data_IF_466822396240
#
_entry.id   IF_466822396240
#
_cell.length_a   1.000
_cell.length_b   1.000
_cell.length_c   1.000
_cell.angle_alpha   90.00
_cell.angle_beta   90.00
_cell.angle_gamma   90.00
#
_symmetry.space_group_name_H-M   'P 1'
#
loop_
_entity.id
_entity.type
_entity.pdbx_description
1 polymer ?
#
# COMPACT_ATOMS: atom_id res chain seq x y z
N UNK A 1 55.50 -9.02 47.54
CA UNK A 1 54.80 -8.55 48.42
C UNK A 1 54.12 -7.04 47.49
N UNK A 2 54.22 -7.33 46.38
CA UNK A 2 53.24 -6.09 45.90
C UNK A 2 51.86 -7.01 45.44
N UNK A 3 51.52 -7.83 45.38
CA UNK A 3 50.75 -8.46 44.77
C UNK A 3 49.62 -8.95 45.99
N UNK A 4 49.98 -9.56 47.37
CA UNK A 4 49.57 -9.40 48.90
C UNK A 4 48.92 -8.17 49.17
N UNK A 5 49.57 -6.85 48.80
CA UNK A 5 48.73 -5.58 49.05
C UNK A 5 47.62 -5.32 48.45
N UNK A 6 47.65 -5.76 47.53
CA UNK A 6 46.32 -5.60 46.47
C UNK A 6 45.29 -5.99 46.47
N UNK A 7 45.27 -6.94 47.15
CA UNK A 7 44.35 -8.29 47.79
C UNK A 7 43.79 -7.59 48.69
N UNK A 8 44.43 -7.56 49.78
CA UNK A 8 44.25 -7.01 51.27
C UNK A 8 43.17 -5.59 50.87
N UNK A 9 43.55 -4.60 50.09
CA UNK A 9 43.12 -3.28 49.59
C UNK A 9 41.63 -3.77 49.12
N UNK A 10 41.84 -4.78 48.65
CA UNK A 10 40.07 -5.29 47.96
C UNK A 10 39.39 -5.79 48.59
N UNK A 11 39.78 -6.84 49.92
CA UNK A 11 38.96 -6.85 50.95
C UNK A 11 38.67 -5.99 51.71
N UNK A 12 39.47 -5.18 52.30
CA UNK A 12 38.57 -4.06 53.03
C UNK A 12 37.84 -3.27 52.71
N UNK A 13 37.39 -2.77 50.93
CA UNK A 13 36.41 -2.20 50.83
C UNK A 13 34.91 -2.74 50.34
N UNK A 14 35.12 -4.25 50.76
CA UNK A 14 33.99 -5.08 51.40
C UNK A 14 33.31 -4.93 52.55
N UNK A 15 34.07 -4.55 53.30
CA UNK A 15 33.13 -4.13 54.63
C UNK A 15 32.86 -2.91 54.88
N UNK A 16 33.20 -2.07 54.22
CA UNK A 16 32.46 -0.91 54.68
C UNK A 16 30.54 -0.36 54.45
N UNK A 17 29.97 -0.38 54.78
CA UNK A 17 28.46 -0.51 54.80
C UNK A 17 28.11 0.63 53.34
N UNK A 18 27.66 0.11 52.48
CA UNK A 18 26.79 0.49 51.55
C UNK A 18 26.11 2.19 52.00
N UNK A 19 26.32 3.50 51.85
CA UNK A 19 25.53 4.91 52.20
C UNK A 19 24.13 3.92 51.67
N UNK A 20 22.68 4.00 52.35
CA UNK A 20 21.57 3.58 52.22
C UNK A 20 21.33 5.10 50.87
N UNK A 21 21.24 4.19 49.42
CA UNK A 21 20.51 5.07 48.25
C UNK A 21 19.11 5.36 48.54
N UNK A 22 19.38 7.05 49.07
CA UNK A 22 18.28 7.61 49.34
C UNK A 22 17.78 8.09 48.29
N UNK A 23 16.16 6.78 47.84
CA UNK A 23 15.46 7.39 46.45
C UNK A 23 14.64 8.42 47.00
N UNK A 24 14.89 9.58 46.03
CA UNK A 24 13.94 10.75 46.67
C UNK A 24 12.56 10.69 45.99
N UNK A 25 11.80 10.35 47.29
CA UNK A 25 10.32 10.82 46.77
C UNK A 25 9.62 11.84 47.15
N UNK A 26 9.54 12.97 46.27
CA UNK A 26 9.20 13.55 45.90
C UNK A 26 7.88 13.43 45.68
N UNK A 27 7.07 13.62 46.78
CA UNK A 27 5.63 13.70 46.98
C UNK A 27 5.39 14.64 45.68
N UNK A 28 4.80 13.99 44.34
CA UNK A 28 3.65 14.86 43.86
C UNK A 28 2.31 14.28 44.37
N UNK A 29 1.83 15.79 44.93
CA UNK A 29 0.03 15.35 45.20
C UNK A 29 -0.49 14.74 43.81
N UNK A 30 -1.30 14.06 44.41
CA UNK A 30 -2.61 13.32 43.39
C UNK A 30 -3.50 14.67 42.40
N UNK A 31 -2.79 14.97 41.24
CA UNK A 31 -3.66 15.58 40.44
C UNK A 31 -4.79 14.73 40.00
N UNK A 32 -5.77 14.81 39.74
CA UNK A 32 -7.16 14.16 39.57
C UNK A 32 -7.38 13.01 38.46
N UNK A 33 -6.34 12.64 37.72
CA UNK A 33 -6.45 12.19 36.61
C UNK A 33 -5.76 10.53 36.44
N UNK A 34 -5.90 10.00 38.03
CA UNK A 34 -5.01 8.61 37.78
C UNK A 34 -6.02 7.72 38.28
N UNK A 35 -7.76 7.84 37.48
CA UNK A 35 -8.69 6.81 38.09
C UNK A 35 -9.45 6.71 37.27
N UNK A 36 -9.32 6.93 36.06
CA UNK A 36 -9.80 6.66 34.82
C UNK A 36 -10.69 5.48 34.33
N UNK A 37 -11.69 4.97 34.07
CA UNK A 37 -12.11 3.65 34.14
C UNK A 37 -12.75 3.23 32.61
N UNK A 38 -12.15 2.36 32.36
CA UNK A 38 -12.73 1.70 30.75
C UNK A 38 -14.24 1.64 30.36
N UNK A 39 -14.50 2.40 29.84
CA UNK A 39 -16.47 2.27 29.77
C UNK A 39 -17.13 3.34 30.39
N UNK A 40 -16.83 4.23 31.44
CA UNK A 40 -17.20 5.22 32.08
C UNK A 40 -16.84 6.31 31.27
N UNK A 41 -17.92 7.33 30.66
CA UNK A 41 -18.19 8.69 30.11
C UNK A 41 -18.00 9.49 31.55
N UNK A 42 -17.05 10.54 31.50
CA UNK A 42 -16.38 11.60 32.02
C UNK A 42 -17.01 12.94 31.33
N UNK A 43 -17.88 13.99 32.31
CA UNK A 43 -18.05 15.40 31.22
C UNK A 43 -16.43 16.17 31.78
N UNK A 44 -15.80 16.92 30.64
CA UNK A 44 -15.17 17.45 30.52
C UNK A 44 -15.56 19.12 30.78
N UNK A 45 -15.30 19.45 32.16
CA UNK A 45 -15.50 21.19 32.03
C UNK A 45 -14.43 21.69 31.69
N UNK A 46 -14.42 22.52 30.35
CA UNK A 46 -13.89 23.31 29.63
C UNK A 46 -13.68 24.53 30.98
N UNK A 47 -13.24 24.78 31.21
CA UNK A 47 -13.07 26.54 31.84
C UNK A 47 -12.11 27.56 31.02
N UNK A 48 -12.83 28.41 30.33
CA UNK A 48 -12.40 29.23 28.82
C UNK A 48 -12.62 30.62 29.83
N UNK A 49 -11.31 30.87 30.19
CA UNK A 49 -10.65 31.91 31.22
C UNK A 49 -9.96 33.53 30.45
N UNK A 50 -11.03 33.87 29.56
CA UNK A 50 -10.46 34.85 28.71
C UNK A 50 -9.88 36.02 29.27
N UNK A 51 -8.65 36.01 29.47
CA UNK A 51 -7.52 37.02 29.82
C UNK A 51 -7.94 38.12 28.89
N UNK A 52 -8.61 39.43 30.10
CA UNK A 52 -8.60 41.27 29.50
C UNK A 52 -7.14 41.45 29.72
N UNK A 53 -6.58 41.63 27.85
CA UNK A 53 -5.86 42.39 27.66
C UNK A 53 -5.89 44.03 27.25
N UNK A 54 -5.83 44.70 28.11
CA UNK A 54 -6.03 46.16 28.01
C UNK A 54 -4.75 46.91 27.00
N UNK A 55 -5.58 47.78 26.40
CA UNK A 55 -4.99 49.07 25.84
C UNK A 55 -3.36 49.51 25.23
N UNK A 56 -3.62 49.66 23.75
CA UNK A 56 -2.99 49.91 23.25
C UNK A 56 -3.28 50.27 21.62
N UNK A 57 -4.14 51.81 21.27
CA UNK A 57 -5.08 52.32 20.54
C UNK A 57 -4.42 52.24 19.07
N UNK A 58 -5.83 52.28 18.06
CA UNK A 58 -6.45 53.66 17.31
C UNK A 58 -7.12 52.85 16.52
N UNK A 59 -8.23 53.96 16.51
CA UNK A 59 -9.28 53.55 15.43
C UNK A 59 -10.37 52.87 15.49
N UNK A 60 -11.27 52.42 15.94
CA UNK A 60 -12.64 52.16 15.21
C UNK A 60 -13.81 52.54 15.19
N UNK A 61 -15.02 53.75 14.66
CA UNK A 61 -15.57 54.03 14.79
C UNK A 61 -16.80 52.83 14.72
N UNK A 62 -18.11 52.98 15.27
CA UNK A 62 -19.56 53.13 15.31
C UNK A 62 -19.29 51.54 14.71
N UNK A 63 -20.24 50.25 15.76
CA UNK A 63 -21.08 49.46 15.34
C UNK A 63 -22.11 49.09 16.52
N UNK A 64 -23.17 49.24 16.14
CA UNK A 64 -24.21 49.11 17.40
C UNK A 64 -24.35 47.54 17.66
N UNK A 65 -25.05 47.71 18.68
CA UNK A 65 -24.99 45.96 19.52
C UNK A 65 -26.15 45.17 18.49
N UNK A 66 -26.07 44.27 17.84
CA UNK A 66 -26.19 43.34 17.32
C UNK A 66 -26.31 41.52 18.10
N UNK A 67 -27.51 41.92 19.08
CA UNK A 67 -27.30 40.44 19.96
C UNK A 67 -27.16 39.17 18.65
N UNK A 68 -26.11 38.84 18.51
CA UNK A 68 -26.01 37.11 18.19
C UNK A 68 -25.99 36.10 19.10
N UNK A 69 -27.74 36.29 18.61
CA UNK A 69 -28.43 34.67 19.49
C UNK A 69 -27.78 33.70 19.42
N UNK A 70 -27.61 33.04 20.23
CA UNK A 70 -27.37 31.54 20.34
C UNK A 70 -28.50 30.40 19.56
N UNK A 71 -29.17 31.15 18.60
CA UNK A 71 -30.19 30.33 18.62
C UNK A 71 -30.07 29.63 17.07
N UNK A 72 -28.82 29.61 16.69
CA UNK A 72 -28.82 28.64 15.23
C UNK A 72 -27.87 27.32 15.72
N UNK A 73 -27.93 26.56 16.74
CA UNK A 73 -27.45 25.18 16.88
C UNK A 73 -28.54 24.25 17.09
N UNK A 74 -29.65 24.46 17.18
CA UNK A 74 -30.96 23.79 17.90
C UNK A 74 -31.79 23.69 16.88
N UNK A 75 -31.57 23.93 15.93
CA UNK A 75 -32.61 23.58 14.46
C UNK A 75 -31.86 22.30 13.52
N UNK A 76 -31.85 21.11 14.45
CA UNK A 76 -31.89 19.56 14.04
C UNK A 76 -33.12 19.20 13.82
N UNK A 77 -33.90 19.90 12.86
CA UNK A 77 -35.16 19.06 12.40
C UNK A 77 -35.08 17.79 12.85
N UNK A 78 -35.88 17.66 13.35
CA UNK A 78 -35.88 15.62 13.71
C UNK A 78 -36.16 15.09 12.45
N UNK A 79 -35.29 14.30 12.15
CA UNK A 79 -35.50 13.54 10.65
C UNK A 79 -35.52 12.32 11.19
N UNK A 80 -36.61 12.32 10.74
CA UNK A 80 -37.23 10.35 10.53
C UNK A 80 -36.16 9.48 9.95
N UNK A 81 -35.59 8.93 10.37
CA UNK A 81 -34.05 8.33 9.37
C UNK A 81 -34.66 6.56 9.23
N UNK A 82 -34.69 6.45 8.48
CA UNK A 82 -34.97 4.63 7.64
C UNK A 82 -33.65 4.44 7.08
N UNK A 83 -32.95 2.63 7.14
CA UNK A 83 -32.14 2.42 6.64
C UNK A 83 -32.31 1.29 5.45
N UNK A 84 -31.95 1.28 4.36
CA UNK A 84 -32.18 0.55 3.04
C UNK A 84 -31.28 -0.22 2.53
N UNK A 85 -31.36 -1.23 2.78
CA UNK A 85 -30.48 -2.35 2.16
C UNK A 85 -30.51 -2.77 1.28
N UNK A 86 -29.84 -2.69 -0.28
CA UNK A 86 -29.99 -2.61 -1.56
C UNK A 86 -30.27 -4.27 -1.70
N UNK A 87 -30.86 -4.49 -2.49
CA UNK A 87 -31.72 -6.22 -3.09
C UNK A 87 -31.15 -5.95 -4.40
N UNK A 88 -30.97 -7.65 -4.58
CA UNK A 88 -30.90 -8.00 -6.35
C UNK A 88 -32.05 -7.08 -7.20
N UNK A 89 -31.08 -6.30 -8.10
CA UNK A 89 -32.28 -5.69 -9.15
C UNK A 89 -32.60 -4.60 -8.65
N UNK A 90 -32.34 -4.20 -7.72
CA UNK A 90 -32.81 -2.64 -7.08
C UNK A 90 -31.82 -1.42 -7.86
N UNK A 91 -32.98 -0.08 -8.00
CA UNK A 91 -32.28 0.92 -8.51
C UNK A 91 -32.58 2.07 -7.26
N UNK A 92 -32.33 3.00 -7.42
CA UNK A 92 -31.75 4.10 -6.63
C UNK A 92 -33.98 4.18 -6.50
N UNK A 93 -34.54 4.37 -7.64
CA UNK A 93 -35.85 4.55 -7.89
C UNK A 93 -36.91 3.20 -6.92
N UNK A 94 -36.42 2.27 -6.93
CA UNK A 94 -37.23 1.03 -6.54
C UNK A 94 -36.52 0.89 -4.62
N UNK A 95 -35.44 1.55 -4.54
CA UNK A 95 -35.06 1.92 -2.96
C UNK A 95 -36.39 3.06 -2.41
N UNK A 96 -36.26 3.88 -3.18
CA UNK A 96 -37.11 5.02 -3.28
C UNK A 96 -38.49 4.96 -2.94
N UNK A 97 -38.76 3.99 -4.18
CA UNK A 97 -40.44 4.00 -3.91
C UNK A 97 -40.73 2.88 -2.54
N UNK A 98 -39.83 1.92 -2.33
CA UNK A 98 -39.91 0.99 -1.22
C UNK A 98 -40.28 1.52 0.07
N UNK A 99 -39.63 3.00 0.25
CA UNK A 99 -39.27 4.00 1.15
C UNK A 99 -40.66 5.08 1.32
N UNK A 100 -41.59 4.81 0.54
CA UNK A 100 -42.76 6.08 -0.34
C UNK A 100 -42.47 7.22 -0.44
N UNK A 101 -41.00 7.01 -1.16
CA UNK A 101 -40.48 8.94 -2.24
C UNK A 101 -41.30 8.39 -3.54
N UNK A 102 -42.07 9.40 -4.40
CA UNK A 102 -42.40 9.08 -5.67
C UNK A 102 -41.25 9.55 -6.52
N UNK A 103 -41.53 9.14 -8.12
CA UNK A 103 -40.84 9.54 -9.01
C UNK A 103 -40.19 10.82 -8.93
N UNK A 104 -40.30 11.91 -8.76
CA UNK A 104 -39.83 13.58 -8.82
C UNK A 104 -38.98 13.00 -8.07
N UNK A 105 -39.17 12.75 -6.89
CA UNK A 105 -38.19 12.79 -5.30
C UNK A 105 -36.80 11.95 -6.00
N UNK A 106 -36.89 11.19 -6.78
CA UNK A 106 -35.78 9.93 -7.35
C UNK A 106 -35.46 10.71 -8.53
N UNK A 107 -35.90 11.61 -9.21
CA UNK A 107 -35.34 12.48 -10.32
C UNK A 107 -34.73 13.40 -9.43
N UNK A 108 -35.14 14.10 -8.85
CA UNK A 108 -34.38 15.71 -8.07
C UNK A 108 -33.40 14.92 -7.37
N UNK A 109 -33.17 14.33 -6.55
CA UNK A 109 -32.26 13.34 -5.68
C UNK A 109 -31.35 13.08 -6.79
N UNK A 110 -31.66 12.12 -8.59
CA UNK A 110 -30.33 11.76 -9.22
C UNK A 110 -29.89 12.86 -9.81
N UNK A 111 -30.00 13.80 -10.02
CA UNK A 111 -30.33 15.08 -11.05
C UNK A 111 -29.65 16.47 -9.81
N UNK A 112 -29.78 15.64 -8.38
CA UNK A 112 -29.14 16.73 -7.23
C UNK A 112 -27.59 17.42 -7.81
N UNK A 113 -27.44 19.36 -8.03
CA UNK A 113 -26.55 19.76 -7.74
C UNK A 113 -24.69 19.08 -7.59
N UNK A 114 -24.22 19.26 -8.29
CA UNK A 114 -22.69 18.56 -7.79
C UNK A 114 -22.40 17.28 -9.24
N UNK A 115 -20.85 16.58 -8.58
CA UNK A 115 -20.20 15.78 -9.42
C UNK A 115 -20.85 14.54 -9.48
N UNK A 116 -21.28 14.51 -8.26
CA UNK A 116 -21.16 12.90 -7.40
C UNK A 116 -22.39 12.09 -7.76
N UNK A 117 -23.76 12.56 -8.22
CA UNK A 117 -24.86 11.79 -8.12
C UNK A 117 -24.58 10.65 -8.89
N UNK A 118 -23.68 10.76 -9.95
CA UNK A 118 -23.31 9.77 -10.64
C UNK A 118 -23.08 8.38 -10.42
N UNK A 119 -22.57 8.63 -8.92
CA UNK A 119 -22.41 7.35 -8.07
C UNK A 119 -23.43 6.14 -7.69
N UNK A 120 -24.73 7.16 -7.29
CA UNK A 120 -25.94 6.52 -6.92
C UNK A 120 -26.28 5.62 -8.29
N UNK A 121 -25.84 5.69 -9.26
CA UNK A 121 -25.90 4.97 -10.50
C UNK A 121 -25.43 3.79 -10.26
N UNK A 122 -24.23 3.25 -9.33
CA UNK A 122 -22.93 2.47 -9.40
C UNK A 122 -24.02 1.75 -7.74
N UNK A 123 -24.98 2.13 -7.39
CA UNK A 123 -24.63 1.14 -6.16
C UNK A 123 -25.19 -0.15 -6.03
N UNK A 124 -24.28 -1.17 -5.18
CA UNK A 124 -24.15 -2.28 -5.27
C UNK A 124 -24.91 -3.17 -4.24
N UNK A 125 -25.22 -4.11 -4.73
CA UNK A 125 -26.31 -5.32 -3.79
C UNK A 125 -25.35 -5.38 -2.56
N UNK A 126 -25.98 -5.55 -1.54
CA UNK A 126 -25.74 -5.43 -0.17
C UNK A 126 -25.29 -3.83 0.48
N UNK A 127 -25.29 -2.75 0.01
CA UNK A 127 -24.94 -1.29 0.17
C UNK A 127 -26.15 -1.20 1.19
N UNK A 128 -25.89 -0.25 1.81
CA UNK A 128 -26.96 0.28 2.68
C UNK A 128 -26.46 1.91 2.56
N UNK A 129 -27.99 2.53 2.33
CA UNK A 129 -28.56 3.95 2.26
C UNK A 129 -29.35 4.36 3.61
N UNK A 130 -28.85 5.17 4.18
CA UNK A 130 -29.89 5.84 5.28
C UNK A 130 -30.67 7.06 4.41
N UNK A 131 -32.14 7.39 4.60
CA UNK A 131 -32.97 8.47 4.23
C UNK A 131 -33.54 9.13 5.37
N UNK A 132 -33.26 10.19 5.15
CA UNK A 132 -33.49 11.10 6.30
C UNK A 132 -34.72 11.90 6.05
N UNK A 133 -36.21 11.74 6.84
CA UNK A 133 -37.08 12.44 5.96
C UNK A 133 -37.45 13.61 7.24
N UNK A 134 -38.30 14.77 6.65
CA UNK A 134 -38.99 15.47 7.85
C UNK A 134 -39.78 14.85 7.88
N UNK A 135 -41.07 15.44 9.08
CA UNK A 135 -42.41 14.64 9.71
C UNK A 135 -43.43 15.17 9.02
N UNK A 136 -42.76 15.89 7.32
CA UNK A 136 -43.94 16.04 6.11
C UNK A 136 -43.90 14.99 5.07
N UNK A 137 -42.74 13.91 5.64
CA UNK A 137 -42.31 12.82 4.22
C UNK A 137 -41.46 13.19 3.18
N UNK A 138 -41.03 15.03 3.19
CA UNK A 138 -40.65 15.35 2.27
C UNK A 138 -38.74 14.67 2.73
N UNK A 139 -38.19 14.01 1.54
CA UNK A 139 -36.46 13.44 2.06
C UNK A 139 -35.50 15.10 2.10
N UNK A 140 -35.31 15.39 3.27
CA UNK A 140 -33.64 15.92 3.29
C UNK A 140 -32.81 15.77 2.97
N UNK A 141 -32.05 14.47 3.69
CA UNK A 141 -31.16 14.08 3.21
C UNK A 141 -30.89 12.32 3.07
N UNK A 142 -30.55 11.82 1.91
CA UNK A 142 -29.33 10.87 1.75
C UNK A 142 -28.09 10.67 1.88
N UNK A 143 -27.69 9.73 2.83
CA UNK A 143 -26.49 9.31 2.77
C UNK A 143 -25.90 7.68 2.69
N UNK A 144 -24.90 7.82 1.70
CA UNK A 144 -24.24 6.57 0.87
C UNK A 144 -23.09 6.22 1.01
N UNK A 145 -22.41 5.52 2.38
CA UNK A 145 -21.21 5.08 2.81
C UNK A 145 -20.68 4.39 1.14
N UNK A 146 -19.68 4.97 0.37
CA UNK A 146 -18.98 4.56 -0.67
C UNK A 146 -17.87 3.92 -0.18
N UNK A 147 -17.01 3.87 0.94
CA UNK A 147 -16.31 3.24 1.22
C UNK A 147 -16.20 3.41 2.64
N UNK A 148 -15.48 2.46 3.63
CA UNK A 148 -14.89 2.97 4.95
C UNK A 148 -14.65 4.25 4.64
N UNK A 149 -13.90 5.09 3.97
CA UNK A 149 -13.48 6.63 4.10
C UNK A 149 -14.39 6.97 3.72
N UNK A 150 -15.21 7.43 2.61
CA UNK A 150 -15.95 7.77 1.82
C UNK A 150 -17.23 7.96 1.83
N UNK A 151 -17.96 8.90 2.31
CA UNK A 151 -19.54 9.11 2.31
C UNK A 151 -20.14 10.23 1.59
N UNK A 152 -20.97 9.61 0.61
CA UNK A 152 -21.89 10.68 -0.38
C UNK A 152 -22.60 11.14 0.52
N UNK A 153 -23.43 12.30 0.91
CA UNK A 153 -24.16 13.16 1.25
C UNK A 153 -24.83 13.35 0.03
N UNK A 154 -26.41 13.84 0.25
CA UNK A 154 -27.08 14.70 -0.65
C UNK A 154 -28.69 14.73 -0.27
N UNK A 155 -28.40 16.55 0.31
CA UNK A 155 -28.96 16.78 1.06
C UNK A 155 -29.60 17.85 0.50
N UNK A 156 -31.20 18.43 0.83
CA UNK A 156 -31.84 19.46 0.38
C UNK A 156 -31.50 20.70 0.97
N UNK A 157 -30.77 21.63 0.26
CA UNK A 157 -30.53 22.75 0.65
C UNK A 157 -31.00 24.11 -0.01
N UNK A 158 -31.46 25.27 0.55
CA UNK A 158 -31.98 26.37 -0.71
C UNK A 158 -33.08 26.08 -1.42
N UNK A 159 -34.12 25.10 -1.63
CA UNK A 159 -34.68 24.56 -2.53
C UNK A 159 -34.30 23.54 -3.57
N UNK A 160 -32.96 22.84 -3.35
CA UNK A 160 -32.51 22.41 -4.25
C UNK A 160 -31.84 21.00 -3.29
N UNK A 161 -31.57 19.53 -4.19
CA UNK A 161 -30.63 18.71 -3.87
C UNK A 161 -29.43 18.91 -4.26
N UNK A 162 -28.57 19.00 -3.50
CA UNK A 162 -26.94 19.15 -3.03
C UNK A 162 -26.14 18.19 -3.14
N UNK A 163 -24.88 17.52 -3.84
CA UNK A 163 -23.87 17.04 -3.47
C UNK A 163 -22.65 16.72 -3.11
N UNK A 164 -22.17 16.30 -1.61
CA UNK A 164 -20.91 16.41 -1.75
C UNK A 164 -20.57 14.71 -1.37
N UNK A 165 -19.30 14.65 -1.12
CA UNK A 165 -19.03 13.57 -0.49
C UNK A 165 -17.76 13.96 0.75
N UNK A 166 -18.34 13.36 1.69
CA UNK A 166 -17.26 13.83 2.87
C UNK A 166 -16.12 12.63 3.21
N UNK A 167 -14.80 13.15 3.08
CA UNK A 167 -13.85 11.63 3.29
C UNK A 167 -13.43 11.98 4.90
N UNK A 168 -13.35 10.78 5.45
CA UNK A 168 -13.03 10.76 6.71
C UNK A 168 -11.49 10.32 6.83
N UNK A 169 -10.73 11.46 7.45
CA UNK A 169 -9.16 11.09 7.94
C UNK A 169 -9.22 9.40 8.18
N UNK A 170 -7.65 9.56 7.46
CA UNK A 170 -7.29 7.93 8.21
C UNK A 170 -6.24 8.27 9.06
N UNK A 171 -6.18 7.71 10.31
CA UNK A 171 -5.11 7.17 11.35
C UNK A 171 -4.49 6.07 10.74
N UNK A 172 -3.37 6.63 10.71
CA UNK A 172 -2.18 5.16 10.67
C UNK A 172 -1.31 5.46 11.74
N UNK A 173 -1.31 3.81 12.56
CA UNK A 173 -0.43 3.58 13.57
C UNK A 173 0.75 1.94 13.42
N UNK A 174 1.56 2.69 14.04
CA UNK A 174 2.46 1.30 13.84
C UNK A 174 2.41 0.16 14.31
N UNK A 175 2.38 -1.04 13.68
CA UNK A 175 2.51 -1.98 13.93
C UNK A 175 3.46 -3.29 13.38
N UNK A 176 3.86 -4.31 14.22
CA UNK A 176 4.71 -5.39 13.75
C UNK A 176 3.88 -6.28 14.14
N UNK A 177 4.86 -7.35 12.74
CA UNK A 177 4.95 -8.77 12.75
C UNK A 177 6.11 -9.31 12.41
N UNK A 178 6.32 -10.77 13.57
CA UNK A 178 7.65 -11.35 13.24
C UNK A 178 7.25 -13.32 12.62
N UNK A 179 8.21 -13.71 12.04
CA UNK A 179 7.68 -15.42 11.74
C UNK A 179 9.10 -15.69 11.57
N UNK A 180 9.22 -17.49 12.19
CA UNK A 180 10.44 -17.85 11.69
C UNK A 180 9.32 -19.46 10.94
N UNK A 181 10.51 -20.01 9.61
CA UNK A 181 9.67 -20.77 9.09
C UNK A 181 10.11 -22.09 9.26
N UNK A 182 9.31 -22.94 9.51
CA UNK A 182 8.68 -24.38 9.80
C UNK A 182 8.89 -25.35 8.64
N UNK A 183 7.86 -24.72 7.53
CA UNK A 183 7.03 -25.61 6.15
C UNK A 183 7.46 -24.78 5.31
N UNK A 184 7.37 -23.43 4.93
CA UNK A 184 6.78 -22.88 4.03
C UNK A 184 6.86 -21.08 4.74
N UNK A 185 6.76 -20.06 3.89
CA UNK A 185 6.62 -18.96 3.98
C UNK A 185 5.01 -18.32 4.22
N UNK A 186 4.34 -19.39 3.69
CA UNK A 186 2.84 -18.53 3.55
C UNK A 186 2.49 -19.17 4.97
N UNK A 187 2.43 -20.60 5.02
CA UNK A 187 2.01 -20.74 6.60
C UNK A 187 2.59 -20.19 7.55
N UNK A 188 4.48 -19.67 7.40
CA UNK A 188 4.88 -18.84 8.82
C UNK A 188 4.42 -18.04 8.89
N UNK A 189 3.84 -16.71 7.28
CA UNK A 189 3.30 -15.38 7.70
C UNK A 189 1.51 -15.94 8.30
N UNK A 190 0.50 -16.24 7.72
CA UNK A 190 -0.24 -16.80 8.39
C UNK A 190 -0.21 -17.41 10.13
N UNK A 191 1.03 -18.06 10.40
CA UNK A 191 0.98 -18.59 11.99
C UNK A 191 1.43 -17.45 12.43
N UNK A 192 2.18 -16.30 11.60
CA UNK A 192 2.41 -14.84 12.82
C UNK A 192 1.47 -14.19 12.63
N UNK A 193 0.28 -14.41 11.88
CA UNK A 193 -0.82 -13.27 11.88
C UNK A 193 -1.00 -12.15 10.66
N UNK A 194 -0.52 -12.68 9.42
CA UNK A 194 -0.56 -12.19 8.66
C UNK A 194 -1.89 -12.16 7.83
N UNK A 195 -2.20 -11.09 6.99
CA UNK A 195 -3.16 -11.49 6.02
C UNK A 195 -2.48 -12.06 4.45
N UNK A 196 -3.25 -12.27 3.66
CA UNK A 196 -2.67 -12.96 2.59
C UNK A 196 -1.90 -11.56 1.40
N UNK A 197 -2.79 -10.44 1.47
CA UNK A 197 -1.83 -9.25 1.20
C UNK A 197 -0.57 -8.57 1.91
N UNK A 198 -0.27 -8.99 3.23
CA UNK A 198 0.66 -8.85 3.62
C UNK A 198 1.42 -9.41 3.05
N UNK A 199 1.61 -10.91 3.13
CA UNK A 199 2.26 -12.37 2.95
C UNK A 199 2.84 -11.82 1.80
N UNK A 200 1.99 -11.57 0.73
CA UNK A 200 2.16 -11.13 -1.23
C UNK A 200 3.08 -9.95 -1.35
N UNK A 201 2.75 -8.96 -0.56
CA UNK A 201 3.55 -7.29 -0.22
C UNK A 201 4.74 -8.03 0.07
N UNK A 202 5.37 -8.74 1.47
CA UNK A 202 6.73 -9.34 1.68
C UNK A 202 7.16 -9.64 1.03
N UNK A 203 6.52 -10.67 0.32
CA UNK A 203 7.46 -11.96 -0.97
C UNK A 203 7.67 -10.45 -2.20
N UNK A 204 7.05 -9.95 -2.38
CA UNK A 204 7.37 -8.81 -3.29
C UNK A 204 8.11 -7.88 -3.19
N UNK A 205 8.79 -7.68 -2.05
CA UNK A 205 9.87 -6.64 -1.71
C UNK A 205 11.12 -7.50 -1.54
N UNK A 206 10.88 -9.05 -1.51
CA UNK A 206 12.16 -9.58 -1.45
C UNK A 206 12.44 -10.27 -2.44
N UNK A 207 11.10 -10.25 -3.56
CA UNK A 207 11.81 -11.60 -4.44
C UNK A 207 12.61 -11.85 -5.72
N UNK A 208 13.00 -10.64 -5.89
CA UNK A 208 14.30 -10.31 -6.15
C UNK A 208 15.70 -10.44 -5.88
N UNK A 209 16.25 -10.85 -4.44
CA UNK A 209 16.96 -11.52 -3.59
C UNK A 209 17.02 -12.64 -3.41
N UNK A 210 15.80 -13.15 -2.87
CA UNK A 210 15.32 -14.62 -2.22
C UNK A 210 14.29 -15.48 -3.65
N UNK A 211 14.08 -16.49 -3.74
CA UNK A 211 13.73 -16.98 -4.25
C UNK A 211 12.97 -17.76 -3.46
N UNK A 212 11.28 -17.20 -2.92
CA UNK A 212 10.61 -17.84 -1.99
C UNK A 212 9.84 -19.27 -2.07
N UNK A 213 10.33 -19.96 -3.64
CA UNK A 213 10.18 -21.28 -4.07
C UNK A 213 11.10 -22.63 -3.90
N UNK A 214 11.95 -21.65 -3.81
CA UNK A 214 13.51 -22.47 -3.60
C UNK A 214 14.54 -22.54 -2.74
N UNK A 215 14.44 -21.33 -2.19
CA UNK A 215 15.54 -20.84 -1.35
C UNK A 215 15.08 -21.01 -0.01
N UNK A 216 14.00 -21.14 0.50
CA UNK A 216 13.68 -21.11 1.79
C UNK A 216 13.90 -22.09 2.32
N UNK A 217 14.43 -21.99 3.83
CA UNK A 217 14.78 -23.49 4.39
C UNK A 217 14.40 -23.08 6.05
N UNK A 218 14.13 -24.36 6.86
CA UNK A 218 13.22 -24.24 8.12
C UNK A 218 14.58 -23.33 8.90
N UNK A 219 14.02 -22.83 9.93
CA UNK A 219 14.85 -21.94 10.86
C UNK A 219 15.07 -20.46 10.29
N UNK A 220 14.65 -19.78 8.93
CA UNK A 220 14.82 -18.78 8.42
C UNK A 220 13.64 -18.14 8.59
N UNK A 221 14.00 -16.92 9.63
CA UNK A 221 13.12 -15.68 9.98
C UNK A 221 12.64 -14.29 9.28
N UNK A 222 11.72 -13.55 9.38
CA UNK A 222 11.35 -12.37 8.80
C UNK A 222 10.37 -11.54 9.91
N UNK A 223 11.14 -10.49 9.61
CA UNK A 223 10.03 -9.05 10.74
C UNK A 223 9.92 -8.54 10.06
N UNK A 224 8.82 -7.34 10.54
CA UNK A 224 7.97 -6.53 9.32
C UNK A 224 7.31 -5.39 10.26
N UNK A 225 7.46 -4.23 10.42
CA UNK A 225 7.05 -2.91 10.45
C UNK A 225 6.21 -2.39 9.56
N UNK A 226 4.37 -2.44 9.68
CA UNK A 226 3.88 -2.03 9.17
C UNK A 226 2.86 -1.20 9.09
N UNK A 227 2.19 0.03 8.82
CA UNK A 227 0.64 0.54 9.15
C UNK A 227 -0.28 -0.19 9.66
N UNK A 228 -0.91 -0.30 10.72
CA UNK A 228 -2.61 -0.14 10.64
C UNK A 228 -3.56 1.10 10.72
N UNK A 229 -4.63 0.72 9.97
CA UNK A 229 -5.51 2.09 9.41
C UNK A 229 -6.69 1.92 10.14
N UNK A 230 -7.36 3.40 11.07
CA UNK A 230 -8.15 3.21 11.51
C UNK A 230 -9.20 4.61 10.91
N UNK A 231 -10.16 4.43 11.43
CA UNK A 231 -11.41 5.40 10.89
C UNK A 231 -11.85 5.67 11.88
N UNK A 232 -12.34 6.71 12.65
CA UNK A 232 -13.07 7.33 14.00
C UNK A 232 -13.04 5.83 15.06
N UNK A 233 -11.93 5.80 14.97
CA UNK A 233 -10.81 4.73 16.00
C UNK A 233 -11.83 2.92 15.77
N UNK A 234 -12.03 2.51 14.67
CA UNK A 234 -12.19 1.41 14.32
C UNK A 234 -11.16 0.86 12.70
N UNK A 235 -10.90 -0.10 13.17
CA UNK A 235 -9.97 -1.14 12.33
C UNK A 235 -10.16 -1.45 11.15
N UNK A 236 -10.05 -0.97 10.30
CA UNK A 236 -10.15 -0.50 8.43
C UNK A 236 -8.99 -1.91 7.97
N UNK A 237 -8.32 -1.99 7.99
CA UNK A 237 -7.37 -2.90 7.78
C UNK A 237 -5.65 -2.46 7.49
N UNK A 238 -4.74 -3.62 7.70
CA UNK A 238 -3.42 -3.45 7.28
C UNK A 238 -3.12 -2.03 5.71
N UNK A 239 -1.74 -1.19 6.13
CA UNK A 239 -1.77 -0.33 5.23
C UNK A 239 -0.28 -0.78 4.39
N UNK A 240 0.59 0.01 4.52
CA UNK A 240 2.27 0.21 3.92
C UNK A 240 3.02 -0.68 4.36
N UNK A 241 3.88 -1.54 4.14
CA UNK A 241 5.19 -2.36 4.78
C UNK A 241 6.05 -1.10 4.93
N UNK A 242 6.97 -0.35 5.81
CA UNK A 242 7.55 0.92 6.45
C UNK A 242 8.47 0.16 6.23
N UNK A 243 9.10 -1.23 6.76
CA UNK A 243 10.56 -1.73 6.86
C UNK A 243 9.97 -3.13 7.41
N UNK A 244 11.39 -3.98 6.38
CA UNK A 244 11.13 -5.42 6.79
C UNK A 244 12.33 -5.84 6.79
N UNK A 245 12.46 -6.88 7.20
CA UNK A 245 14.04 -8.08 7.67
C UNK A 245 13.77 -9.20 7.09
N UNK A 246 14.62 -10.16 6.61
CA UNK A 246 14.63 -11.07 5.89
C UNK A 246 16.00 -11.98 6.46
N UNK A 247 16.28 -12.55 6.98
CA UNK A 247 17.26 -13.72 7.36
C UNK A 247 16.93 -15.07 6.91
N UNK A 248 17.68 -15.07 5.19
CA UNK A 248 17.69 -16.48 4.63
C UNK A 248 18.66 -17.37 4.95
N UNK A 249 18.84 -18.62 5.42
CA UNK A 249 19.93 -19.03 5.62
C UNK A 249 21.66 -18.01 6.37
N UNK A 250 21.33 -17.61 7.15
CA UNK A 250 22.44 -16.63 7.69
C UNK A 250 22.37 -15.23 7.40
N UNK A 251 22.02 -15.05 5.63
CA UNK A 251 21.94 -13.84 5.28
C UNK A 251 21.06 -12.57 6.19
N UNK A 252 21.05 -11.73 6.18
CA UNK A 252 20.27 -10.41 6.50
C UNK A 252 20.13 -9.67 4.94
N UNK A 253 18.84 -9.53 4.84
CA UNK A 253 18.32 -8.72 3.45
C UNK A 253 17.09 -7.75 4.38
N UNK A 254 17.52 -6.14 4.51
CA UNK A 254 16.49 -5.47 5.03
C UNK A 254 16.21 -4.85 3.69
N UNK A 255 14.94 -3.93 3.95
CA UNK A 255 14.16 -3.60 2.96
C UNK A 255 13.57 -1.90 3.70
N UNK A 256 13.76 -1.37 3.51
CA UNK A 256 13.05 0.32 3.76
C UNK A 256 12.50 1.03 2.90
N UNK A 257 10.95 1.52 2.95
CA UNK A 257 10.29 2.00 2.08
C UNK A 257 10.53 3.78 2.50
N UNK A 258 10.09 3.81 1.11
CA UNK A 258 10.73 5.97 1.10
C UNK A 258 9.28 6.54 0.51
N UNK A 259 9.20 7.53 0.49
CA UNK A 259 7.73 8.35 -0.02
C UNK A 259 7.73 8.25 -1.31
N UNK A 260 8.55 8.35 -2.26
CA UNK A 260 8.40 7.78 -3.85
C UNK A 260 7.88 6.23 -3.95
N UNK A 261 7.58 5.57 -2.71
CA UNK A 261 6.84 4.05 -2.52
C UNK A 261 7.29 3.41 -3.47
N UNK A 262 8.69 3.77 -3.29
CA UNK A 262 10.00 2.19 -3.59
C UNK A 262 10.40 1.97 -2.44
N UNK A 263 11.20 1.08 -2.47
CA UNK A 263 11.73 0.02 -1.16
C UNK A 263 13.33 -0.27 -1.63
N UNK A 264 13.99 0.51 -0.41
CA UNK A 264 15.70 0.54 -1.11
C UNK A 264 16.41 -0.14 0.38
N UNK A 265 17.46 -1.26 0.10
CA UNK A 265 18.55 -1.42 1.55
C UNK A 265 18.55 0.01 2.01
N UNK A 266 18.93 -0.55 3.47
CA UNK A 266 19.54 0.54 4.44
C UNK A 266 20.51 1.18 3.51
N UNK A 267 21.41 0.86 3.20
CA UNK A 267 22.57 1.94 2.09
C UNK A 267 22.00 2.79 0.70
N UNK A 268 20.37 2.61 0.57
CA UNK A 268 20.03 3.12 -0.21
C UNK A 268 20.09 2.61 -1.60
N UNK A 269 20.31 1.50 -1.79
CA UNK A 269 20.28 0.54 -2.85
C UNK A 269 18.62 0.27 -3.16
N UNK A 270 18.41 0.57 -3.92
CA UNK A 270 16.78 -0.16 -5.11
C UNK A 270 16.37 -1.88 -4.43
N UNK A 271 15.24 -2.29 -3.83
CA UNK A 271 15.44 -3.53 -3.67
C UNK A 271 14.48 -4.06 -4.67
N UNK A 272 14.44 -3.78 -6.34
CA UNK A 272 13.76 -3.75 -7.33
C UNK A 272 15.40 -3.66 -8.20
N UNK A 273 14.99 -4.88 -9.12
CA UNK A 273 16.21 -5.28 -10.50
C UNK A 273 15.29 -4.14 -11.56
N UNK A 274 16.00 -3.62 -12.18
CA UNK A 274 15.76 -2.94 -13.35
C UNK A 274 14.61 -3.45 -14.46
N UNK A 275 14.79 -4.92 -14.28
CA UNK A 275 14.18 -5.89 -15.54
C UNK A 275 13.79 -7.02 -14.67
N UNK A 276 12.35 -7.51 -15.16
CA UNK A 276 11.98 -8.84 -14.62
C UNK A 276 12.65 -9.76 -15.64
N UNK A 277 12.88 -10.99 -15.19
CA UNK A 277 13.33 -12.29 -16.05
C UNK A 277 12.35 -12.90 -16.63
N UNK A 278 11.37 -13.12 -16.33
CA UNK A 278 9.74 -13.62 -16.90
C UNK A 278 9.26 -12.20 -17.04
N UNK A 279 8.71 -12.11 -18.41
CA UNK A 279 7.91 -11.30 -18.51
C UNK A 279 6.20 -11.70 -18.93
N UNK A 280 5.85 -13.11 -18.22
CA UNK A 280 4.31 -13.77 -18.91
C UNK A 280 4.90 -14.83 -17.28
N UNK A 281 3.04 -15.11 -17.63
CA UNK A 281 2.70 -16.30 -16.84
C UNK A 281 2.89 -17.29 -17.45
N UNK A 282 3.68 -18.76 -17.14
CA UNK A 282 3.77 -19.62 -18.34
C UNK A 282 4.15 -20.90 -17.64
N UNK A 283 3.91 -21.85 -18.62
CA UNK A 283 3.59 -23.33 -18.07
C UNK A 283 4.81 -24.06 -17.61
N UNK A 284 5.90 -23.92 -18.93
CA UNK A 284 7.05 -24.47 -18.98
C UNK A 284 7.57 -23.78 -20.07
N UNK A 285 8.91 -23.75 -19.85
CA UNK A 285 9.85 -23.08 -21.04
C UNK A 285 10.37 -24.40 -22.05
N UNK A 286 9.39 -23.81 -23.44
CA UNK A 286 9.75 -24.69 -24.56
C UNK A 286 11.42 -24.64 -25.01
N UNK A 287 11.62 -23.77 -25.17
CA UNK A 287 12.93 -23.39 -25.59
C UNK A 287 13.96 -22.33 -24.72
N UNK A 288 15.17 -22.78 -24.52
CA UNK A 288 16.26 -21.77 -23.81
C UNK A 288 17.44 -20.81 -24.63
N UNK A 289 17.69 -19.12 -24.36
CA UNK A 289 18.33 -19.13 -25.42
C UNK A 289 19.59 -20.07 -25.27
N UNK A 290 20.18 -20.23 -26.74
CA UNK A 290 21.29 -20.94 -27.10
C UNK A 290 22.02 -20.46 -28.42
N UNK A 291 23.40 -20.23 -28.21
CA UNK A 291 24.20 -19.54 -29.70
C UNK A 291 24.09 -20.46 -30.36
N UNK A 292 23.32 -22.02 -30.32
CA UNK A 292 23.58 -22.67 -31.88
C UNK A 292 22.43 -24.10 -31.33
N UNK A 293 21.81 -23.76 -32.07
CA UNK A 293 20.48 -24.91 -31.83
C UNK A 293 19.66 -25.28 -33.54
N UNK A 294 19.21 -26.62 -33.09
CA UNK A 294 18.49 -26.65 -34.74
C UNK A 294 17.54 -26.09 -34.48
N UNK A 295 16.80 -25.31 -35.60
CA UNK A 295 15.58 -24.35 -35.76
C UNK A 295 14.37 -25.31 -36.66
N UNK A 296 13.45 -26.04 -35.87
CA UNK A 296 12.65 -26.61 -36.15
C UNK A 296 11.77 -26.42 -37.82
N UNK A 297 11.14 -25.28 -37.72
CA UNK A 297 10.70 -24.77 -39.21
C UNK A 297 11.62 -24.45 -39.85
N UNK A 298 12.97 -24.32 -39.95
CA UNK A 298 13.80 -24.04 -41.04
C UNK A 298 14.79 -24.80 -41.50
N UNK A 299 14.72 -26.07 -40.28
CA UNK A 299 15.41 -26.96 -40.44
C UNK A 299 16.64 -26.83 -40.84
N UNK A 300 17.52 -25.55 -40.20
CA UNK A 300 18.59 -25.84 -40.08
C UNK A 300 19.36 -25.06 -38.81
N UNK A 301 21.04 -25.00 -38.39
CA UNK A 301 21.81 -24.80 -37.25
C UNK A 301 21.45 -23.28 -36.99
N UNK A 302 20.76 -22.43 -35.98
CA UNK A 302 21.11 -21.28 -35.59
C UNK A 302 20.71 -21.13 -34.66
N UNK A 303 21.70 -19.70 -33.59
CA UNK A 303 21.05 -19.04 -32.51
C UNK A 303 19.57 -18.52 -32.07
N UNK A 304 19.66 -19.15 -31.46
CA UNK A 304 18.18 -18.65 -30.65
C UNK A 304 18.51 -17.77 -29.87
N UNK A 305 18.07 -16.36 -30.03
CA UNK A 305 18.71 -15.14 -29.30
C UNK A 305 17.93 -14.74 -28.04
N UNK A 306 16.70 -15.83 -27.74
CA UNK A 306 15.74 -15.60 -26.36
C UNK A 306 15.37 -16.32 -25.96
N UNK A 307 14.57 -16.22 -25.42
CA UNK A 307 13.64 -17.93 -24.02
C UNK A 307 12.08 -17.68 -24.74
N UNK A 308 12.11 -18.98 -25.30
CA UNK A 308 10.36 -19.44 -25.29
C UNK A 308 9.68 -19.76 -24.33
N UNK A 309 8.76 -19.15 -23.52
CA UNK A 309 7.60 -19.45 -22.82
C UNK A 309 6.48 -19.92 -23.33
N UNK A 310 6.38 -21.03 -22.94
CA UNK A 310 5.04 -21.69 -23.04
C UNK A 310 3.78 -21.41 -22.44
N UNK A 311 2.33 -20.48 -23.40
CA UNK A 311 1.52 -20.17 -22.38
C UNK A 311 0.48 -19.82 -23.54
N UNK A 312 -1.04 -20.46 -22.68
CA UNK A 312 -2.03 -20.35 -23.52
C UNK A 312 -2.27 -19.06 -24.37
N UNK A 313 -2.57 -18.85 -25.79
CA UNK A 313 -3.08 -18.24 -26.29
C UNK A 313 -4.06 -16.41 -25.16
N UNK A 314 -3.82 -15.48 -25.33
CA UNK A 314 -4.27 -14.44 -24.55
C UNK A 314 -3.91 -14.19 -23.21
N UNK A 315 -2.58 -14.98 -22.68
CA UNK A 315 -2.54 -14.73 -21.45
C UNK A 315 -1.31 -13.40 -21.30
N UNK A 316 -1.55 -12.39 -20.75
CA UNK A 316 -1.24 -11.20 -20.69
C UNK A 316 0.47 -10.77 -20.53
N UNK A 317 1.06 -10.12 -21.41
CA UNK A 317 2.52 -9.94 -21.13
C UNK A 317 2.56 -8.63 -21.05
N UNK A 318 3.71 -8.82 -19.94
CA UNK A 318 3.98 -7.28 -19.44
C UNK A 318 5.75 -6.75 -19.75
N UNK A 319 5.80 -5.70 -19.63
CA UNK A 319 7.37 -4.72 -19.92
C UNK A 319 7.86 -5.84 -18.71
N UNK A 320 8.99 -6.39 -19.18
CA UNK A 320 9.94 -6.66 -18.52
C UNK A 320 10.54 -5.23 -17.48
N UNK A 321 10.81 -4.30 -18.06
CA UNK A 321 11.18 -2.99 -17.25
C UNK A 321 10.74 -1.66 -17.67
N UNK A 322 10.71 -0.45 -16.85
CA UNK A 322 10.55 0.84 -17.41
C UNK A 322 11.09 1.04 -19.05
N UNK A 323 10.95 1.89 -19.52
CA UNK A 323 11.18 1.83 -21.07
C UNK A 323 10.04 2.40 -21.99
N UNK A 324 10.60 2.89 -23.37
CA UNK A 324 10.00 3.63 -24.54
C UNK A 324 9.61 2.45 -25.56
N UNK A 325 8.20 2.12 -25.73
CA UNK A 325 8.01 1.35 -27.12
C UNK A 325 8.91 1.92 -28.34
N UNK A 326 9.83 1.24 -29.26
CA UNK A 326 10.32 1.77 -29.96
C UNK A 326 9.99 1.36 -31.36
N UNK A 327 9.17 0.08 -31.49
CA UNK A 327 8.73 -0.37 -32.32
C UNK A 327 7.20 -1.22 -31.68
N UNK A 328 6.07 -1.21 -32.14
CA UNK A 328 4.85 -2.01 -32.16
C UNK A 328 4.40 -2.17 -33.32
N UNK A 329 4.66 -3.19 -34.02
CA UNK A 329 4.13 -3.72 -35.46
C UNK A 329 4.11 -5.08 -35.66
N UNK A 330 3.58 -5.38 -36.84
CA UNK A 330 3.37 -7.15 -37.14
C UNK A 330 4.55 -6.85 -38.69
N UNK A 331 5.02 -8.08 -38.77
CA UNK A 331 5.70 -9.09 -39.72
C UNK A 331 5.47 -10.44 -39.72
N UNK A 332 6.26 -10.89 -40.86
CA UNK A 332 5.93 -12.81 -41.08
C UNK A 332 6.73 -13.49 -40.32
N UNK A 333 7.83 -12.67 -39.58
CA UNK A 333 8.59 -13.76 -38.87
C UNK A 333 8.36 -13.42 -37.45
N UNK A 334 8.21 -12.43 -36.72
CA UNK A 334 8.08 -11.57 -35.47
C UNK A 334 6.48 -11.86 -35.33
N UNK A 335 5.43 -12.08 -36.38
CA UNK A 335 4.36 -12.10 -35.83
C UNK A 335 3.76 -10.27 -35.20
N UNK A 336 2.79 -10.24 -34.53
CA UNK A 336 2.73 -9.28 -33.89
C UNK A 336 4.13 -9.09 -32.66
N UNK A 337 4.55 -7.51 -32.15
CA UNK A 337 5.80 -7.47 -31.99
C UNK A 337 5.21 -6.13 -30.92
N UNK A 338 6.22 -6.41 -30.17
CA UNK A 338 6.71 -5.05 -29.45
C UNK A 338 8.38 -5.19 -29.13
N UNK A 339 8.97 -4.09 -28.95
CA UNK A 339 10.20 -3.99 -28.57
C UNK A 339 10.36 -2.29 -27.88
N UNK A 340 11.29 -2.62 -26.65
CA UNK A 340 10.87 -1.31 -25.95
C UNK A 340 12.48 -1.23 -25.11
N UNK A 341 12.78 0.28 -25.76
CA UNK A 341 13.99 0.72 -25.79
C UNK A 341 14.16 0.72 -23.80
N UNK A 342 15.19 0.65 -23.25
CA UNK A 342 15.06 0.75 -21.92
C UNK A 342 16.55 1.84 -21.51
N UNK A 343 16.49 2.06 -20.21
CA UNK A 343 17.67 2.94 -19.86
C UNK A 343 19.14 1.97 -20.36
N UNK A 344 20.27 2.24 -19.83
CA UNK A 344 21.21 1.98 -19.76
C UNK A 344 21.54 0.64 -21.02
N UNK A 345 21.05 1.15 -22.01
CA UNK A 345 21.66 0.23 -23.75
C UNK A 345 20.73 -0.48 -23.55
N UNK A 346 19.66 -0.94 -22.65
CA UNK A 346 18.67 -2.57 -22.38
C UNK A 346 17.98 -2.03 -23.72
N UNK A 347 17.71 -3.32 -24.38
CA UNK A 347 16.86 -3.68 -25.62
C UNK A 347 15.70 -4.92 -25.40
N UNK A 348 14.33 -4.82 -24.83
CA UNK A 348 13.75 -5.64 -24.54
C UNK A 348 12.87 -6.28 -25.94
N UNK A 349 12.21 -7.19 -26.44
CA UNK A 349 11.53 -7.57 -27.54
C UNK A 349 10.59 -8.79 -27.28
N UNK A 350 9.82 -8.93 -27.78
CA UNK A 350 7.97 -9.97 -27.36
C UNK A 350 7.37 -9.61 -28.90
N UNK A 351 7.51 -10.90 -28.74
CA UNK A 351 7.06 -11.83 -30.22
C UNK A 351 6.21 -12.66 -30.21
N UNK A 352 6.01 -12.86 -31.20
CA UNK A 352 4.73 -13.82 -31.81
C UNK A 352 3.20 -13.16 -30.91
N UNK A 353 2.34 -11.93 -30.48
CA UNK A 353 1.51 -11.77 -29.79
C UNK A 353 0.33 -12.25 -31.07
N UNK A 354 -0.88 -12.51 -29.60
CA UNK A 354 -2.06 -12.98 -30.41
C UNK A 354 -2.51 -11.32 -30.86
N UNK A 355 -2.43 -9.99 -29.84
CA UNK A 355 -2.67 -8.69 -29.67
C UNK A 355 -1.74 -8.00 -29.03
N UNK A 356 -1.48 -6.70 -29.73
CA UNK A 356 -0.72 -6.18 -29.01
C UNK A 356 -1.38 -4.86 -28.29
N UNK A 357 -1.00 -4.63 -27.07
CA UNK A 357 -1.98 -4.02 -25.99
C UNK A 357 -1.28 -2.10 -25.99
N UNK A 358 -0.45 -2.03 -26.85
CA UNK A 358 0.63 -0.43 -26.86
C UNK A 358 0.90 0.11 -28.21
N UNK A 359 1.22 1.45 -28.05
CA UNK A 359 1.84 1.93 -29.23
C UNK A 359 3.22 2.19 -29.56
N UNK A 360 3.90 2.47 -30.76
CA UNK A 360 4.86 3.17 -30.90
C UNK A 360 5.26 4.35 -30.26
N UNK A 361 6.50 5.09 -29.35
CA UNK A 361 6.61 6.18 -28.81
C UNK A 361 5.80 5.73 -27.16
N UNK A 362 4.83 5.28 -26.92
CA UNK A 362 4.29 5.31 -25.56
C UNK A 362 5.71 5.09 -24.97
N UNK A 363 5.42 4.93 -23.28
CA UNK A 363 6.02 5.22 -22.19
C UNK A 363 5.36 4.44 -21.51
N UNK A 364 6.30 2.81 -20.95
CA UNK A 364 5.78 1.95 -20.24
C UNK A 364 6.41 1.61 -18.58
N UNK A 365 5.18 1.48 -18.01
CA UNK A 365 6.19 0.56 -16.87
C UNK A 365 6.48 -0.54 -16.91
N UNK A 366 7.32 -1.05 -15.66
CA UNK A 366 7.46 -2.41 -16.01
C UNK A 366 6.40 -2.82 -14.87
N UNK A 367 5.78 -4.42 -15.24
CA UNK A 367 4.46 -4.55 -14.70
C UNK A 367 3.82 -4.86 -15.86
N UNK A 368 3.52 -3.31 -16.07
CA UNK A 368 2.71 -2.83 -17.35
C UNK A 368 2.34 -3.69 -18.74
N UNK A 369 0.60 -4.37 -18.63
CA UNK A 369 0.46 -4.89 -19.94
C UNK A 369 0.94 -4.03 -21.18
N UNK A 370 1.12 -4.82 -21.62
CA UNK A 370 2.16 -4.97 -23.30
C UNK A 370 1.62 -5.56 -24.70
N UNK A 371 1.14 -6.97 -24.58
CA UNK A 371 0.29 -7.65 -25.41
C UNK A 371 -0.22 -8.83 -24.95
N UNK A 372 -0.46 -9.51 -25.47
CA UNK A 372 -1.23 -11.56 -25.38
C UNK A 372 -0.57 -12.28 -25.96
N UNK A 373 -0.28 -13.37 -25.58
CA UNK A 373 0.37 -14.44 -25.97
C UNK A 373 -0.13 -14.67 -27.49
N UNK A 374 0.10 -15.37 -28.32
CA UNK A 374 -0.52 -15.73 -29.33
C UNK A 374 0.65 -17.03 -30.54
N UNK A 375 0.38 -16.90 -31.33
CA UNK A 375 1.13 -17.79 -32.40
C UNK A 375 1.31 -16.92 -33.51
N UNK A 376 1.46 -15.82 -33.92
CA UNK A 376 1.12 -15.32 -35.01
C UNK A 376 3.06 -15.12 -35.73
N UNK A 377 3.19 -14.68 -36.81
CA UNK A 377 4.31 -15.21 -37.40
C UNK A 377 4.63 -16.67 -37.70
N UNK A 378 6.53 -16.71 -37.34
CA UNK A 378 7.71 -17.61 -37.71
C UNK A 378 7.34 -18.79 -36.44
N UNK A 379 6.13 -19.07 -35.79
CA UNK A 379 5.45 -19.41 -34.55
C UNK A 379 4.99 -21.09 -34.39
N UNK A 380 5.58 -22.19 -33.82
CA UNK A 380 4.70 -23.94 -34.00
C UNK A 380 3.66 -23.60 -32.92
N UNK A 381 3.22 -22.81 -32.38
CA UNK A 381 3.08 -23.30 -31.09
C UNK A 381 2.79 -22.15 -30.07
N UNK A 382 1.54 -21.19 -29.29
CA UNK A 382 1.05 -20.75 -28.82
C UNK A 382 2.33 -20.36 -27.37
N UNK A 383 3.49 -19.30 -27.82
CA UNK A 383 4.02 -19.21 -26.74
C UNK A 383 4.78 -17.31 -26.88
N UNK A 384 5.62 -17.20 -25.91
CA UNK A 384 5.88 -15.67 -26.36
C UNK A 384 7.81 -15.98 -26.55
N UNK A 385 8.17 -15.49 -27.37
CA UNK A 385 9.54 -15.28 -27.79
C UNK A 385 10.01 -13.95 -26.82
N UNK A 386 10.83 -14.29 -26.12
CA UNK A 386 11.48 -13.09 -25.19
C UNK A 386 13.00 -13.26 -25.55
N UNK A 387 13.20 -11.96 -26.18
CA UNK A 387 14.72 -11.26 -26.34
C UNK A 387 15.30 -10.06 -25.51
N UNK A 388 16.20 -10.62 -24.71
CA UNK A 388 17.06 -9.30 -23.74
C UNK A 388 18.38 -8.87 -24.59
N UNK A 389 18.36 -7.66 -24.91
CA UNK A 389 20.14 -7.36 -25.59
C UNK A 389 20.57 -5.70 -24.48
N UNK A 390 21.86 -6.47 -24.35
CA UNK A 390 22.80 -5.35 -23.94
C UNK A 390 23.45 -4.90 -24.40
N UNK A 391 23.55 -3.33 -24.61
CA UNK A 391 24.28 -2.90 -25.92
C UNK A 391 24.69 -3.36 -26.90
N UNK A 392 23.29 -3.56 -27.49
CA UNK A 392 23.23 -4.21 -29.01
C UNK A 392 23.31 -5.87 -28.80
N UNK A 393 24.22 -6.39 -27.85
CA UNK A 393 24.28 -7.89 -27.71
C UNK A 393 23.53 -8.68 -27.37
N UNK A 394 22.66 -9.78 -27.98
CA UNK A 394 22.09 -10.54 -27.00
C UNK A 394 22.49 -11.62 -26.08
N UNK A 395 21.63 -11.02 -24.81
CA UNK A 395 22.05 -12.02 -23.69
C UNK A 395 20.80 -13.12 -23.39
N UNK A 396 21.15 -14.10 -22.77
CA UNK A 396 20.17 -15.01 -22.15
C UNK A 396 19.46 -14.01 -20.90
N UNK A 397 18.08 -14.41 -21.36
CA UNK A 397 17.45 -12.95 -20.11
C UNK A 397 17.16 -14.01 -18.68
N UNK A 398 17.64 -15.22 -18.86
CA UNK A 398 17.46 -15.92 -17.83
C UNK A 398 18.69 -16.02 -16.56
N UNK A 399 19.80 -15.29 -17.20
CA UNK A 399 20.91 -15.54 -16.78
C UNK A 399 22.10 -14.29 -16.57
N UNK A 400 21.57 -13.51 -17.37
CA UNK A 400 22.33 -12.11 -17.93
C UNK A 400 22.21 -11.31 -15.88
N UNK A 401 23.06 -10.72 -15.81
CA UNK A 401 23.62 -9.87 -15.19
C UNK A 401 22.60 -8.65 -14.73
N UNK A 402 21.50 -8.34 -14.22
CA UNK A 402 20.72 -6.93 -14.35
C UNK A 402 21.40 -5.82 -14.08
N UNK A 403 21.32 -4.70 -14.54
CA UNK A 403 21.37 -3.39 -13.47
C UNK A 403 20.47 -3.75 -12.28
N UNK A 404 21.21 -3.18 -11.47
CA UNK A 404 20.23 -2.51 -10.49
C UNK A 404 19.00 -1.74 -10.64
N UNK A 405 18.60 -0.79 -9.76
CA UNK A 405 17.37 -0.54 -10.30
C UNK A 405 17.52 0.99 -9.59
N UNK A 406 17.74 2.15 -10.38
CA UNK A 406 18.47 3.79 -9.59
C UNK A 406 17.83 3.55 -7.97
N UNK A 407 19.23 3.45 -7.53
CA UNK A 407 19.33 3.95 -6.00
C UNK A 407 18.54 5.28 -5.68
N UNK A 408 18.28 5.58 -4.16
CA UNK A 408 17.50 6.62 -3.87
C UNK A 408 18.81 7.97 -4.33
N UNK A 409 17.61 8.41 -4.77
CA UNK A 409 18.15 10.16 -5.47
C UNK A 409 18.78 10.85 -4.72
N UNK A 410 20.26 11.52 -5.32
CA UNK A 410 21.17 11.95 -4.16
C UNK A 410 20.99 13.38 -3.04
N UNK A 411 19.71 13.86 -4.13
CA UNK A 411 18.98 15.00 -3.19
C UNK A 411 18.13 14.41 -1.75
N UNK A 412 18.04 13.43 -1.85
CA UNK A 412 17.53 12.51 -0.85
C UNK A 412 17.88 11.32 0.15
N UNK A 413 19.32 11.36 0.15
CA UNK A 413 20.22 10.58 0.46
C UNK A 413 20.05 10.89 1.91
N UNK A 414 20.57 11.83 2.31
CA UNK A 414 20.51 12.62 4.14
C UNK A 414 18.90 12.21 4.38
N UNK A 415 17.85 12.65 4.13
CA UNK A 415 16.61 12.06 4.87
C UNK A 415 16.13 10.50 4.79
N UNK A 416 16.39 9.90 3.66
CA UNK A 416 16.37 8.73 3.65
C UNK A 416 17.71 8.06 4.56
N UNK A 417 18.80 8.48 4.57
CA UNK A 417 19.69 7.64 5.66
C UNK A 417 19.16 7.60 7.00
N UNK A 418 18.10 9.04 7.19
CA UNK A 418 17.69 9.18 8.72
C UNK A 418 17.04 8.31 8.97
N UNK A 419 15.66 7.99 7.57
CA UNK A 419 14.59 6.91 7.85
C UNK A 419 15.05 6.04 8.08
N UNK A 420 16.24 5.91 7.41
CA UNK A 420 16.05 4.22 7.63
C UNK A 420 17.03 3.46 8.87
N UNK A 421 17.62 4.52 9.04
CA UNK A 421 18.01 4.42 11.18
C UNK A 421 16.72 4.47 11.56
N UNK A 422 16.06 5.26 11.96
CA UNK A 422 14.94 5.01 12.66
C UNK A 422 14.08 4.15 12.26
N UNK A 423 13.80 3.58 11.13
CA UNK A 423 13.37 1.79 10.32
C UNK A 423 13.83 1.11 11.26
N UNK A 424 15.34 0.51 11.20
CA UNK A 424 15.93 -0.35 11.81
C UNK A 424 15.74 -0.02 13.20
N UNK A 425 16.18 0.21 14.12
CA UNK A 425 15.56 1.16 15.37
C UNK A 425 14.07 0.37 15.90
N UNK A 426 13.17 0.08 14.95
CA UNK A 426 12.20 0.03 14.92
C UNK A 426 11.77 -1.78 14.72
N UNK A 427 12.64 -1.73 13.53
CA UNK A 427 12.74 -3.56 13.46
C UNK A 427 13.80 -4.62 14.25
N UNK A 428 14.61 -3.99 14.74
CA UNK A 428 15.76 -4.19 16.07
C UNK A 428 14.67 -4.24 17.42
N UNK A 429 13.51 -3.30 18.04
CA UNK A 429 12.64 -2.95 18.81
C UNK A 429 12.18 -4.10 19.11
N UNK A 430 10.94 -4.22 17.79
CA UNK A 430 10.30 -5.23 17.74
C UNK A 430 10.21 -6.72 17.88
N UNK A 431 11.76 -6.73 17.05
CA UNK A 431 12.27 -8.53 17.88
C UNK A 431 12.64 -8.44 19.15
N UNK A 432 13.20 -7.93 20.18
CA UNK A 432 13.72 -7.55 20.82
C UNK A 432 11.95 -8.07 22.33
N UNK A 433 11.00 -6.56 22.18
CA UNK A 433 9.54 -6.51 22.87
C UNK A 433 8.92 -8.25 22.33
N UNK A 434 9.15 -8.93 21.15
CA UNK A 434 8.35 -10.18 21.08
C UNK A 434 9.00 -11.42 21.37
N UNK A 435 10.41 -11.46 21.76
CA UNK A 435 11.08 -12.31 22.81
C UNK A 435 10.89 -12.22 23.95
N UNK A 436 10.71 -11.26 24.36
CA UNK A 436 10.13 -10.86 25.56
C UNK A 436 8.71 -11.77 26.02
N UNK A 437 7.66 -11.52 25.35
CA UNK A 437 6.43 -11.93 25.42
C UNK A 437 6.22 -13.57 25.08
N UNK A 438 7.06 -13.85 24.77
CA UNK A 438 6.94 -15.71 24.61
C UNK A 438 8.17 -16.21 25.97
N UNK A 439 8.37 -15.47 26.67
CA UNK A 439 9.06 -16.25 27.64
C UNK A 439 8.34 -15.83 29.04
#
# INVERSE_FOLDING_TARGET
>A
MVITSITFFLLLLILFPAENASASRQHAQPSAFNQLEIGKRYPLAIDVSIANVTNGNNQTKDLTSSKFSESNFNQKNELSWKKAKVRKGDSLAKILNRLGFNARVTYEVSSAQGKNTQLLKKIMVGDTLRIGSNPRGKLISLVYPLSQTKTLFVNYLNNNYQSHIETKTVETRTAYVQGKITSNFWNAGIAAGMDDGQIINLANVFGWDIDFALDLRKDDTFNVVYEDRYVDGDFIGHGKILAAEFVNQGEVFQAIRFSDNNYYTPAGKSMRKAFLRAPVNFRYISSNFKKRRFHPIQKRWKAHNGTDYRAKTGTPVVAAGNGRIIKATYNKFNGNYVFIQHGDGVLTKYLHFSKRAVKKGQRVKQGQVIGYVGMTGLAEAPHLHYEFLVNGVHRNPRTVKLPDARPIAKKYRIAFKLLASKRLKELEGSKRTLLAMLK
#
